data_IF_778608845128
#
_entry.id   IF_778608845128
#
_cell.length_a   1.000
_cell.length_b   1.000
_cell.length_c   1.000
_cell.angle_alpha   90.00
_cell.angle_beta   90.00
_cell.angle_gamma   90.00
#
_symmetry.space_group_name_H-M   'P 1'
#
loop_
_entity.id
_entity.type
_entity.pdbx_description
1 polymer ?
#
# COMPACT_ATOMS: atom_id res chain seq x y z
N UNK A 1 -27.43 15.83 20.21
CA UNK A 1 -25.79 15.89 20.97
C UNK A 1 -25.65 15.15 21.45
N UNK A 2 -26.85 14.25 22.04
CA UNK A 2 -27.02 13.30 23.26
C UNK A 2 -26.91 12.03 22.66
N UNK A 3 -27.81 11.62 21.31
CA UNK A 3 -28.07 10.53 20.76
C UNK A 3 -26.70 10.48 19.58
N UNK A 4 -26.10 11.48 19.06
CA UNK A 4 -24.80 11.59 18.31
C UNK A 4 -24.03 10.34 19.00
N UNK A 5 -23.49 11.30 20.33
CA UNK A 5 -22.41 11.30 21.72
C UNK A 5 -22.68 9.24 22.03
N UNK A 6 -24.01 8.53 22.18
CA UNK A 6 -24.20 7.44 22.50
C UNK A 6 -24.54 6.60 21.24
N UNK A 7 -24.43 7.51 20.04
CA UNK A 7 -24.25 6.62 18.46
C UNK A 7 -22.48 6.06 18.09
N UNK A 8 -21.95 7.19 19.08
CA UNK A 8 -20.13 7.14 18.46
C UNK A 8 -19.73 5.87 19.42
N UNK A 9 -20.10 6.52 20.81
CA UNK A 9 -19.79 4.92 22.29
C UNK A 9 -20.25 3.76 21.64
N UNK A 10 -21.60 3.18 20.56
CA UNK A 10 -21.92 1.93 20.31
C UNK A 10 -21.35 1.26 19.32
N UNK A 11 -20.65 2.61 18.73
CA UNK A 11 -19.85 2.28 17.33
C UNK A 11 -18.26 1.74 17.66
N UNK A 12 -17.67 2.64 18.78
CA UNK A 12 -16.20 2.74 19.55
C UNK A 12 -16.25 1.30 20.46
N UNK A 13 -17.89 0.91 21.16
CA UNK A 13 -17.61 -0.64 21.68
C UNK A 13 -17.62 -1.87 20.42
N UNK A 14 -18.29 -1.12 19.72
CA UNK A 14 -18.78 -2.50 18.58
C UNK A 14 -17.61 -2.80 17.64
N UNK A 15 -16.81 -1.98 17.25
CA UNK A 15 -15.49 -2.23 16.57
C UNK A 15 -14.51 -1.34 16.54
N UNK A 16 -14.53 -0.89 17.23
CA UNK A 16 -13.08 -0.17 18.36
C UNK A 16 -13.06 1.17 17.77
N UNK A 17 -11.94 1.87 18.26
CA UNK A 17 -11.25 2.74 18.16
C UNK A 17 -10.61 3.39 16.63
N UNK A 18 -9.84 2.20 16.30
CA UNK A 18 -8.78 2.05 14.74
C UNK A 18 -10.17 2.67 13.53
N UNK A 19 -11.42 1.30 14.09
CA UNK A 19 -12.22 1.41 12.82
C UNK A 19 -13.31 2.43 12.60
N UNK A 20 -13.37 2.92 13.84
CA UNK A 20 -14.10 4.07 13.92
C UNK A 20 -13.41 5.22 13.17
N UNK A 21 -11.96 5.41 13.95
CA UNK A 21 -11.24 6.58 13.24
C UNK A 21 -10.98 6.47 11.61
N UNK A 22 -10.75 5.15 10.76
CA UNK A 22 -10.97 5.19 9.72
C UNK A 22 -11.88 5.33 8.76
N UNK A 23 -12.96 5.62 9.09
CA UNK A 23 -14.15 6.06 8.55
C UNK A 23 -13.81 7.78 7.84
N UNK A 24 -12.84 8.56 9.05
CA UNK A 24 -12.33 9.85 7.98
C UNK A 24 -11.52 9.47 7.36
N UNK A 25 -10.79 8.68 7.05
CA UNK A 25 -10.09 8.59 5.65
C UNK A 25 -11.47 8.46 4.52
N UNK A 26 -12.54 8.26 4.39
CA UNK A 26 -13.20 8.15 3.64
C UNK A 26 -14.75 8.56 4.11
N UNK A 27 -14.57 10.57 3.04
CA UNK A 27 -15.69 11.27 3.65
C UNK A 27 -16.83 10.83 3.24
N UNK A 28 -17.12 9.70 2.25
CA UNK A 28 -17.84 9.39 1.90
C UNK A 28 -18.79 8.46 2.60
N UNK A 29 -18.31 7.84 3.36
CA UNK A 29 -18.78 6.66 4.36
C UNK A 29 -19.15 6.97 5.69
N UNK A 30 -18.75 8.49 5.75
CA UNK A 30 -18.99 9.08 7.02
C UNK A 30 -20.76 9.03 7.59
N UNK A 31 -21.22 8.44 9.18
CA UNK A 31 -22.25 8.01 9.51
C UNK A 31 -23.40 9.50 8.96
N UNK A 32 -24.97 9.31 8.54
CA UNK A 32 -25.65 10.17 8.23
C UNK A 32 -26.57 10.60 9.58
N UNK A 33 -27.24 11.18 9.28
CA UNK A 33 -28.23 11.43 10.28
C UNK A 33 -29.57 10.43 10.57
N UNK A 34 -29.94 9.17 9.84
CA UNK A 34 -30.31 8.22 10.18
C UNK A 34 -29.29 7.14 11.05
N UNK A 35 -28.27 6.90 10.96
CA UNK A 35 -27.34 6.16 11.94
C UNK A 35 -27.26 6.80 13.15
N UNK A 36 -27.89 8.04 13.55
CA UNK A 36 -27.71 8.18 14.82
C UNK A 36 -28.89 8.06 15.28
N UNK A 37 -30.56 7.39 14.93
CA UNK A 37 -30.99 7.10 15.01
C UNK A 37 -30.97 5.66 15.13
N UNK A 38 -30.10 4.50 14.60
CA UNK A 38 -30.01 3.88 14.53
C UNK A 38 -28.23 3.45 14.23
N UNK A 39 -28.07 2.81 15.60
CA UNK A 39 -26.10 3.07 15.72
C UNK A 39 -26.24 1.46 15.33
N UNK A 40 -27.16 0.90 15.59
CA UNK A 40 -27.14 -0.55 15.37
C UNK A 40 -26.90 -0.64 14.19
N UNK A 41 -27.33 -0.52 13.25
CA UNK A 41 -27.55 -0.48 11.88
C UNK A 41 -26.26 -0.25 11.30
N UNK A 42 -25.26 0.51 12.00
CA UNK A 42 -24.27 1.41 11.21
C UNK A 42 -23.41 0.38 12.09
N UNK A 43 -23.63 0.00 12.69
CA UNK A 43 -22.31 -1.23 13.92
C UNK A 43 -22.36 -2.23 12.76
N UNK A 44 -23.17 -2.74 12.54
CA UNK A 44 -23.48 -3.98 11.44
C UNK A 44 -23.21 -3.79 10.10
N UNK A 45 -23.09 -2.62 9.27
CA UNK A 45 -22.44 -2.25 8.29
C UNK A 45 -20.93 -2.26 8.00
N UNK A 46 -20.62 -1.79 9.32
CA UNK A 46 -19.06 -1.69 9.34
C UNK A 46 -18.51 -2.89 10.17
N UNK A 47 -19.20 -3.76 10.58
CA UNK A 47 -18.79 -5.05 10.81
C UNK A 47 -18.67 -6.13 9.32
N UNK A 48 -19.64 -6.10 8.67
CA UNK A 48 -19.76 -6.65 7.66
C UNK A 48 -18.64 -7.10 6.42
N UNK A 49 -17.55 -6.44 6.78
CA UNK A 49 -16.13 -6.27 6.34
C UNK A 49 -16.14 -5.73 4.77
N UNK A 50 -14.85 -5.11 4.78
CA UNK A 50 -14.58 -4.92 3.23
C UNK A 50 -14.82 -6.01 2.16
N UNK A 51 -15.16 -5.64 0.86
CA UNK A 51 -15.14 -6.77 0.04
C UNK A 51 -14.28 -7.67 -0.44
N UNK A 52 -14.11 -8.69 -0.88
CA UNK A 52 -13.08 -9.63 -1.23
C UNK A 52 -12.96 -9.00 -2.22
N UNK A 53 -11.59 -9.19 -2.34
CA UNK A 53 -10.80 -8.88 -3.46
C UNK A 53 -11.17 -9.45 -4.72
N UNK A 54 -10.97 -8.44 -5.91
CA UNK A 54 -11.81 -8.87 -7.10
C UNK A 54 -10.32 -9.10 -8.33
N UNK A 55 -10.91 -9.51 -9.41
CA UNK A 55 -9.85 -10.04 -10.58
C UNK A 55 -8.80 -9.00 -10.73
N UNK A 56 -9.71 -7.58 -10.50
CA UNK A 56 -8.88 -6.42 -10.59
C UNK A 56 -7.58 -6.11 -9.48
N UNK A 57 -7.65 -6.51 -8.38
CA UNK A 57 -7.22 -6.22 -7.08
C UNK A 57 -6.13 -7.31 -7.14
N UNK A 58 -6.90 -8.46 -7.04
CA UNK A 58 -5.36 -9.31 -7.71
C UNK A 58 -4.05 -8.85 -8.47
N UNK A 59 -4.97 -8.44 -9.48
CA UNK A 59 -3.84 -8.25 -10.72
C UNK A 59 -3.08 -6.76 -10.75
N UNK A 60 -3.14 -5.81 -9.49
CA UNK A 60 -2.94 -4.55 -8.88
C UNK A 60 -1.75 -5.74 -8.23
N UNK A 61 -1.75 -6.38 -7.14
CA UNK A 61 -1.09 -6.65 -6.19
C UNK A 61 0.16 -7.32 -6.75
N UNK A 62 -0.48 -8.45 -7.83
CA UNK A 62 1.04 -9.18 -8.59
C UNK A 62 1.95 -7.72 -9.46
N UNK A 63 1.09 -7.04 -9.57
CA UNK A 63 2.08 -5.38 -10.11
C UNK A 63 2.76 -5.02 -9.16
N UNK A 64 2.16 -4.63 -8.19
CA UNK A 64 3.04 -3.80 -6.82
C UNK A 64 3.83 -4.44 -6.36
N UNK A 65 3.77 -6.01 -6.20
CA UNK A 65 4.67 -7.06 -5.65
C UNK A 65 5.88 -7.30 -6.10
N UNK A 66 5.50 -7.09 -7.43
CA UNK A 66 6.88 -7.50 -8.98
C UNK A 66 6.88 -8.59 -8.94
N UNK A 67 5.66 -9.13 -8.71
CA UNK A 67 5.91 -10.27 -9.25
C UNK A 67 5.75 -10.70 -10.51
N UNK A 68 5.16 -9.64 -11.14
CA UNK A 68 5.37 -9.29 -12.93
C UNK A 68 6.93 -9.62 -13.31
N UNK A 69 7.27 -10.67 -13.69
CA UNK A 69 8.66 -10.88 -14.40
C UNK A 69 9.25 -9.75 -15.52
N UNK A 70 8.55 -8.59 -15.79
CA UNK A 70 9.04 -7.87 -16.53
C UNK A 70 9.20 -6.12 -16.39
N UNK A 71 9.45 -6.22 -14.85
CA UNK A 71 9.89 -4.60 -13.84
C UNK A 71 11.63 -4.95 -14.06
N UNK A 72 12.02 -3.75 -14.64
CA UNK A 72 13.45 -3.78 -14.28
C UNK A 72 13.85 -3.05 -12.92
N UNK A 73 14.49 -3.98 -12.08
CA UNK A 73 15.49 -3.73 -10.53
C UNK A 73 15.74 -2.84 -10.52
N UNK A 74 15.64 -1.87 -9.66
CA UNK A 74 16.63 -0.47 -9.56
C UNK A 74 17.53 -0.95 -8.83
N UNK A 75 18.86 -0.98 -8.79
CA UNK A 75 19.96 -0.94 -7.78
C UNK A 75 20.09 0.22 -7.09
N UNK A 76 20.71 0.34 -5.90
CA UNK A 76 20.85 1.22 -4.50
C UNK A 76 21.53 2.02 -5.49
N UNK A 77 21.35 2.41 -6.39
CA UNK A 77 22.08 3.83 -7.08
C UNK A 77 20.86 4.22 -7.79
N UNK A 78 20.08 3.80 -8.38
CA UNK A 78 18.43 4.30 -9.34
C UNK A 78 18.46 3.42 -10.65
N UNK A 79 19.82 3.33 -11.06
CA UNK A 79 19.88 2.03 -11.92
C UNK A 79 18.75 1.30 -12.45
N UNK A 80 17.97 1.28 -13.31
CA UNK A 80 16.91 0.33 -13.79
C UNK A 80 18.29 -0.78 -14.23
N UNK A 81 18.02 -2.22 -14.05
CA UNK A 81 19.23 -3.72 -14.46
C UNK A 81 18.19 -4.08 -15.58
N UNK A 82 18.29 -4.11 -16.52
CA UNK A 82 17.39 -5.15 -17.52
C UNK A 82 17.55 -6.59 -16.85
N UNK A 83 16.87 -7.34 -16.77
CA UNK A 83 16.82 -9.23 -16.75
C UNK A 83 17.48 -9.36 -17.26
N UNK A 84 18.90 -9.94 -16.98
CA UNK A 84 19.75 -10.54 -18.05
C UNK A 84 20.98 -9.75 -18.49
N UNK A 85 21.29 -8.45 -18.36
CA UNK A 85 22.34 -8.00 -18.95
C UNK A 85 23.25 -7.76 -17.12
N UNK A 86 24.52 -8.82 -18.06
CA UNK A 86 25.74 -8.83 -17.05
C UNK A 86 26.32 -7.56 -16.97
N UNK A 87 26.52 -7.20 -15.72
CA UNK A 87 27.57 -5.83 -15.82
C UNK A 87 28.48 -6.42 -16.40
N UNK A 88 28.72 -5.15 -17.50
CA UNK A 88 29.91 -5.07 -18.39
C UNK A 88 31.22 -4.75 -16.97
N UNK A 89 31.66 -5.46 -16.41
CA UNK A 89 32.66 -5.18 -15.08
C UNK A 89 34.19 -4.94 -16.53
N UNK A 90 34.34 -4.24 -17.34
CA UNK A 90 35.17 -3.34 -17.73
C UNK A 90 36.03 -4.05 -17.12
N UNK A 91 37.56 -3.94 -16.97
CA UNK A 91 38.79 -4.38 -16.61
C UNK A 91 39.16 -2.84 -16.46
N UNK A 92 38.97 -2.26 -15.69
CA UNK A 92 40.44 -0.85 -15.95
C UNK A 92 41.68 -1.19 -15.70
N UNK A 93 42.27 -1.35 -17.12
CA UNK A 93 43.80 -2.11 -17.28
C UNK A 93 44.25 -0.49 -16.50
N UNK A 94 45.12 -0.77 -15.09
CA UNK A 94 45.71 -0.20 -14.79
C UNK A 94 47.07 -1.12 -14.32
N UNK A 95 48.25 -1.01 -14.69
CA UNK A 95 49.40 0.05 -15.11
C UNK A 95 50.28 0.30 -15.84
N UNK A 96 50.17 0.77 -16.92
CA UNK A 96 51.62 0.98 -17.92
C UNK A 96 53.07 1.45 -17.31
N UNK A 97 53.41 0.06 -16.90
CA UNK A 97 55.15 0.13 -16.82
C UNK A 97 55.61 0.40 -18.24
N UNK A 98 56.16 1.47 -18.57
CA UNK A 98 56.95 1.57 -19.86
C UNK A 98 58.48 1.56 -19.67
N UNK A 99 59.25 0.40 -20.12
CA UNK A 99 60.86 0.63 -20.09
C UNK A 99 61.19 1.12 -20.81
N UNK A 100 62.30 1.99 -20.85
CA UNK A 100 63.37 2.78 -21.42
C UNK A 100 63.76 3.26 -22.54
N UNK A 101 64.88 2.97 -23.69
CA UNK A 101 66.23 4.21 -22.63
C UNK A 101 66.22 5.18 -23.75
N UNK A 102 67.61 6.02 -23.64
CA UNK A 102 69.18 6.18 -24.31
C UNK A 102 69.55 6.98 -23.33
#
# INVERSE_FOLDING_TARGET
>A
LREAAAMWQAVTDGVGAEQRDALWSHPDVLPTSEDIDAPHALVARLTQGEPEPDEVDQALEDLLSGSDAGRPVEDGQGRATEPGETPDDGPDDAPGTDPRPV
#
